data_IF_725678939427
#
_entry.id   IF_725678939427
#
_cell.length_a   1.000
_cell.length_b   1.000
_cell.length_c   1.000
_cell.angle_alpha   90.00
_cell.angle_beta   90.00
_cell.angle_gamma   90.00
#
_symmetry.space_group_name_H-M   'P 1'
#
loop_
_entity.id
_entity.type
_entity.pdbx_description
1 polymer ?
#
# COMPACT_ATOMS: atom_id res chain seq x y z
N UNK A 1 6.98 1.71 11.32
CA UNK A 1 7.84 2.91 11.84
C UNK A 1 9.95 1.82 11.72
N UNK A 2 9.87 1.21 13.43
CA UNK A 2 11.25 0.56 13.58
C UNK A 2 11.97 0.39 11.96
N UNK A 3 11.19 -0.28 10.82
CA UNK A 3 11.58 -0.75 9.50
C UNK A 3 12.78 0.50 9.41
N UNK A 4 11.53 1.66 8.94
CA UNK A 4 11.95 2.93 8.29
C UNK A 4 12.95 3.92 9.07
N UNK A 5 13.39 3.46 10.67
CA UNK A 5 14.73 3.91 11.31
C UNK A 5 15.00 3.63 11.27
N UNK A 6 15.20 2.03 11.17
CA UNK A 6 17.01 1.07 10.62
C UNK A 6 16.96 2.14 9.08
N UNK A 7 16.22 1.90 8.24
CA UNK A 7 17.08 2.14 7.13
C UNK A 7 17.24 3.69 7.17
N UNK A 8 16.66 4.35 7.71
CA UNK A 8 17.10 6.10 7.70
C UNK A 8 18.35 5.82 8.81
N UNK A 9 18.60 5.23 9.36
CA UNK A 9 20.62 4.83 10.17
C UNK A 9 21.12 4.47 9.38
N UNK A 10 21.59 2.81 8.64
CA UNK A 10 21.89 2.81 8.13
C UNK A 10 22.22 2.37 6.58
N UNK A 11 21.07 3.01 5.55
CA UNK A 11 20.89 3.15 4.20
C UNK A 11 21.33 4.92 3.74
N UNK A 12 22.20 4.84 3.41
CA UNK A 12 22.74 6.27 2.99
C UNK A 12 21.96 6.93 2.15
N UNK A 13 21.70 5.94 0.46
CA UNK A 13 20.69 6.23 -0.44
C UNK A 13 19.27 6.22 0.02
N UNK A 14 18.74 6.18 0.78
CA UNK A 14 17.27 5.82 1.69
C UNK A 14 17.31 7.11 2.27
N UNK A 15 17.77 7.17 3.25
CA UNK A 15 17.99 8.64 4.00
C UNK A 15 18.21 9.95 2.82
N UNK A 16 18.93 10.06 1.87
CA UNK A 16 18.78 11.35 1.25
C UNK A 16 17.85 11.34 0.71
N UNK A 17 17.38 10.07 0.24
CA UNK A 17 15.90 10.11 -0.41
C UNK A 17 14.98 10.70 0.55
N UNK A 18 14.62 10.11 1.54
CA UNK A 18 13.71 10.48 2.85
C UNK A 18 13.93 12.04 3.04
N UNK A 19 15.29 12.63 3.25
CA UNK A 19 15.14 13.62 3.66
C UNK A 19 14.94 15.48 2.79
N UNK A 20 15.11 14.39 1.06
CA UNK A 20 15.17 15.33 0.29
C UNK A 20 13.32 15.26 0.13
N UNK A 21 12.57 14.28 0.56
CA UNK A 21 10.67 13.71 0.13
C UNK A 21 10.38 14.65 1.38
N UNK A 22 11.30 14.92 2.70
CA UNK A 22 10.77 15.57 3.71
C UNK A 22 10.18 17.00 3.39
N UNK A 23 11.53 17.79 3.25
CA UNK A 23 11.32 19.38 2.73
C UNK A 23 13.04 19.25 2.49
N UNK A 24 12.69 20.58 1.34
CA UNK A 24 13.72 21.36 0.68
C UNK A 24 14.96 22.03 1.71
N UNK A 25 13.99 22.33 3.03
CA UNK A 25 14.49 22.93 4.27
C UNK A 25 15.24 21.68 5.18
N UNK A 26 15.50 20.69 5.32
CA UNK A 26 16.10 20.12 6.04
C UNK A 26 16.83 19.53 5.17
N UNK A 27 16.49 19.10 4.02
CA UNK A 27 17.49 18.64 3.03
C UNK A 27 18.64 19.42 2.82
N UNK A 28 18.52 20.60 2.52
CA UNK A 28 19.47 22.08 2.61
C UNK A 28 20.24 21.82 4.45
N UNK A 29 19.75 21.98 5.56
CA UNK A 29 20.40 21.76 6.85
C UNK A 29 21.14 20.39 7.12
N UNK A 30 20.65 19.23 6.31
CA UNK A 30 21.28 18.06 7.25
C UNK A 30 21.79 17.31 5.45
N UNK A 31 21.30 17.51 4.63
CA UNK A 31 21.82 16.78 3.28
C UNK A 31 23.14 16.32 3.02
N UNK A 32 24.10 17.49 3.44
CA UNK A 32 25.18 17.10 3.27
C UNK A 32 25.76 16.13 4.66
N UNK A 33 25.43 16.57 5.86
CA UNK A 33 26.08 15.41 6.80
C UNK A 33 25.59 14.09 6.38
N UNK A 34 24.14 13.92 6.17
CA UNK A 34 23.71 12.60 5.74
C UNK A 34 24.27 11.84 4.97
N UNK A 35 25.30 12.62 4.39
CA UNK A 35 26.26 11.45 3.24
C UNK A 35 27.04 10.82 4.17
N UNK A 36 26.91 10.96 5.67
CA UNK A 36 28.20 10.11 6.28
C UNK A 36 27.69 9.10 6.77
N UNK A 37 28.37 8.24 6.69
CA UNK A 37 28.22 6.94 7.90
C UNK A 37 27.86 6.85 9.19
N UNK A 38 28.76 7.73 10.00
CA UNK A 38 28.46 8.34 11.14
C UNK A 38 27.64 9.51 11.45
N UNK A 39 26.50 9.47 10.95
CA UNK A 39 25.20 10.46 10.73
C UNK A 39 24.39 10.09 11.69
N UNK A 40 24.22 11.44 12.63
CA UNK A 40 23.32 10.68 13.33
C UNK A 40 21.78 11.61 13.19
N UNK A 41 20.74 10.53 13.41
CA UNK A 41 19.34 10.93 13.06
C UNK A 41 19.18 12.48 14.18
N UNK A 42 18.67 12.81 13.29
CA UNK A 42 18.30 14.91 14.20
C UNK A 42 17.39 14.68 14.87
N UNK A 43 17.10 13.89 15.88
CA UNK A 43 15.79 13.41 16.87
C UNK A 43 15.64 14.50 17.84
N UNK A 44 16.69 15.44 18.40
CA UNK A 44 16.09 16.61 18.78
C UNK A 44 15.27 17.85 18.34
N UNK A 45 15.57 17.68 16.57
CA UNK A 45 15.16 18.72 15.79
C UNK A 45 13.33 18.58 15.12
N UNK A 46 12.49 19.47 16.12
CA UNK A 46 10.92 19.11 16.08
C UNK A 46 10.54 19.15 14.65
N UNK A 47 11.57 20.02 13.49
CA UNK A 47 10.81 19.66 12.27
C UNK A 47 11.17 18.18 11.69
N UNK A 48 12.70 18.06 12.20
CA UNK A 48 12.62 16.48 11.67
C UNK A 48 11.54 15.55 11.96
N UNK A 49 10.76 15.75 12.99
CA UNK A 49 10.55 14.65 13.87
C UNK A 49 8.80 14.82 13.37
N UNK A 50 8.62 16.04 13.16
CA UNK A 50 6.62 16.32 12.38
C UNK A 50 6.86 15.45 11.00
N UNK A 51 8.21 15.73 10.11
CA UNK A 51 8.30 15.45 8.83
C UNK A 51 8.56 14.20 8.31
N UNK A 52 9.01 13.20 9.53
CA UNK A 52 9.65 12.23 9.91
C UNK A 52 8.14 11.43 10.25
N UNK A 53 7.73 11.77 10.75
CA UNK A 53 6.07 11.23 11.27
C UNK A 53 4.95 11.37 10.23
N UNK A 54 4.79 11.87 9.01
CA UNK A 54 4.20 12.24 8.37
C UNK A 54 4.81 11.79 6.98
N UNK A 55 5.96 11.43 7.05
CA UNK A 55 6.70 10.40 5.67
C UNK A 55 5.60 8.85 5.83
N UNK A 56 6.03 8.72 7.30
CA UNK A 56 5.69 7.14 7.72
C UNK A 56 4.21 6.74 7.77
N UNK A 57 3.50 7.55 8.17
CA UNK A 57 1.85 7.76 8.16
C UNK A 57 1.70 7.99 6.36
N UNK A 58 2.38 8.67 5.71
CA UNK A 58 2.26 8.38 4.23
C UNK A 58 2.32 7.10 3.48
N UNK A 59 3.42 6.75 3.82
CA UNK A 59 4.07 5.41 3.10
C UNK A 59 3.07 4.37 4.13
N UNK A 60 2.76 4.35 5.08
CA UNK A 60 1.63 3.33 5.54
C UNK A 60 0.61 3.28 4.69
N UNK A 61 -0.74 4.20 4.40
CA UNK A 61 -1.49 5.07 3.59
C UNK A 61 -1.53 4.27 2.27
N UNK A 62 -0.42 4.66 1.57
CA UNK A 62 0.34 3.95 0.20
C UNK A 62 0.38 2.63 0.25
N UNK A 63 0.87 1.96 1.63
CA UNK A 63 0.83 0.34 1.46
C UNK A 63 -0.24 0.23 1.62
N UNK A 64 -0.86 0.61 2.34
CA UNK A 64 -2.55 -0.11 2.51
C UNK A 64 -3.73 0.39 1.55
N UNK A 65 -3.20 1.34 0.86
CA UNK A 65 -3.97 1.09 -0.70
C UNK A 65 -3.44 0.21 -1.64
N UNK A 66 -2.13 0.09 -1.38
CA UNK A 66 -1.53 -1.16 -2.68
C UNK A 66 -2.11 -2.17 -2.05
N UNK A 67 -2.52 -2.57 -0.75
CA UNK A 67 -2.90 -3.98 -0.41
C UNK A 67 -4.37 -3.91 -0.39
N UNK A 68 -4.99 -3.25 -0.07
CA UNK A 68 -6.30 -2.86 -0.46
C UNK A 68 -7.09 -3.56 -2.06
N UNK A 69 -6.16 -2.74 -3.34
CA UNK A 69 -6.38 -3.40 -4.33
C UNK A 69 -5.59 -4.16 -4.99
N UNK A 70 -4.85 -5.23 -4.00
CA UNK A 70 -4.25 -5.86 -4.61
C UNK A 70 -2.91 -5.56 -5.93
N UNK A 71 -2.43 -4.32 -5.67
CA UNK A 71 -1.17 -3.40 -6.35
C UNK A 71 -0.10 -3.93 -5.65
N UNK A 72 0.80 -4.66 -6.69
CA UNK A 72 2.08 -4.59 -5.82
C UNK A 72 2.91 -3.46 -6.01
N UNK A 73 4.10 -3.49 -5.95
CA UNK A 73 5.24 -2.02 -6.37
C UNK A 73 5.33 -2.08 -7.58
N UNK A 74 5.59 -3.32 -8.63
CA UNK A 74 5.43 -2.63 -10.10
C UNK A 74 4.26 -2.43 -10.77
N UNK A 75 3.10 -3.04 -9.99
CA UNK A 75 1.29 -2.18 -10.54
C UNK A 75 1.44 -1.03 -10.65
N UNK A 76 2.41 -0.64 -9.53
CA UNK A 76 2.21 1.39 -8.83
C UNK A 76 3.25 1.74 -9.58
N UNK A 77 4.47 1.43 -10.17
CA UNK A 77 5.27 1.91 -11.19
C UNK A 77 4.40 2.10 -12.22
N UNK A 78 4.33 1.28 -12.99
CA UNK A 78 3.44 1.28 -14.39
C UNK A 78 1.85 1.75 -13.84
N UNK A 79 1.31 1.93 -12.98
CA UNK A 79 0.03 3.04 -12.79
C UNK A 79 0.97 4.87 -12.89
N UNK A 80 1.58 4.86 -12.24
CA UNK A 80 2.80 5.88 -12.66
C UNK A 80 3.30 6.53 -13.30
N UNK A 81 3.58 5.36 -14.73
CA UNK A 81 3.72 5.36 -16.32
C UNK A 81 2.93 5.78 -16.46
N UNK A 82 1.59 5.55 -16.71
CA UNK A 82 0.08 5.90 -17.41
C UNK A 82 -0.22 6.74 -16.74
N UNK A 83 -0.27 7.21 -15.24
CA UNK A 83 -1.40 8.34 -14.97
C UNK A 83 -0.54 9.42 -14.07
N UNK A 84 0.47 9.44 -13.61
CA UNK A 84 1.45 10.18 -13.20
C UNK A 84 1.28 11.69 -13.41
N UNK A 85 1.49 12.23 -14.76
CA UNK A 85 1.42 13.30 -15.41
C UNK A 85 2.94 14.33 -14.83
N UNK A 86 2.63 15.22 -14.55
CA UNK A 86 3.23 16.38 -13.61
C UNK A 86 3.74 16.19 -12.23
N UNK A 87 3.58 15.38 -11.78
CA UNK A 87 4.24 14.32 -10.69
C UNK A 87 4.66 12.97 -10.57
N UNK A 88 5.51 12.59 -12.16
CA UNK A 88 5.26 11.51 -12.24
C UNK A 88 6.52 11.30 -11.66
N UNK A 89 7.64 11.92 -11.55
CA UNK A 89 9.31 11.98 -11.30
C UNK A 89 8.83 12.03 -9.56
N UNK A 90 8.81 12.59 -8.73
CA UNK A 90 8.09 12.51 -7.62
C UNK A 90 7.25 11.22 -6.94
N UNK A 91 6.36 11.29 -7.62
CA UNK A 91 5.54 9.66 -7.27
C UNK A 91 6.71 8.53 -7.38
N UNK A 92 7.64 8.51 -8.17
CA UNK A 92 8.72 7.23 -8.67
C UNK A 92 9.68 7.66 -7.23
N UNK A 93 10.16 8.61 -6.92
CA UNK A 93 10.67 9.22 -5.81
C UNK A 93 9.79 8.24 -4.36
N UNK A 94 9.09 8.31 -4.36
CA UNK A 94 7.68 8.12 -2.85
C UNK A 94 7.93 6.88 -2.88
N UNK A 95 7.62 5.84 -4.42
CA UNK A 95 7.85 4.10 -4.62
C UNK A 95 9.11 3.73 -4.25
N UNK A 96 10.35 4.08 -4.53
CA UNK A 96 11.56 4.21 -4.33
C UNK A 96 11.89 4.10 -2.36
N UNK A 97 11.30 5.25 -2.09
CA UNK A 97 11.31 5.12 -0.45
C UNK A 97 9.94 3.92 0.21
N UNK A 98 8.60 3.86 0.04
CA UNK A 98 7.84 2.82 0.15
C UNK A 98 8.15 1.46 -0.28
N UNK A 99 9.14 1.10 -1.20
CA UNK A 99 9.14 -0.51 -1.50
C UNK A 99 9.65 -1.08 -0.65
N UNK A 100 11.24 -1.08 0.02
CA UNK A 100 11.26 -1.57 1.45
C UNK A 100 10.79 -1.77 2.38
N UNK A 101 9.55 -0.99 2.76
CA UNK A 101 8.88 -0.99 3.59
C UNK A 101 7.60 -2.08 3.40
N UNK A 102 7.14 -2.00 1.99
CA UNK A 102 6.05 -2.85 1.46
C UNK A 102 6.73 -4.11 1.38
N UNK A 103 8.17 -4.43 1.29
CA UNK A 103 8.81 -6.06 0.88
C UNK A 103 8.77 -6.29 2.40
N UNK A 104 9.03 -5.65 3.81
CA UNK A 104 9.54 -5.71 4.70
C UNK A 104 7.96 -6.11 5.35
N UNK A 105 7.10 -5.52 5.04
CA UNK A 105 5.38 -5.42 5.78
C UNK A 105 4.88 -6.75 5.31
N UNK A 106 5.32 -7.15 3.74
CA UNK A 106 5.03 -8.96 3.11
C UNK A 106 5.74 -9.65 3.65
N UNK A 107 7.25 -9.15 3.62
CA UNK A 107 7.50 -10.42 4.40
C UNK A 107 7.37 -10.91 5.80
N UNK A 108 7.33 -9.93 7.00
CA UNK A 108 6.76 -10.44 8.07
C UNK A 108 5.63 -11.05 7.91
N UNK A 109 4.73 -10.77 7.00
CA UNK A 109 3.08 -12.18 7.30
C UNK A 109 4.01 -13.59 6.19
N UNK A 110 5.14 -13.71 5.48
CA UNK A 110 5.53 -14.87 4.85
C UNK A 110 6.14 -15.56 6.28
N UNK A 111 7.10 -14.65 6.79
CA UNK A 111 8.04 -15.17 8.31
C UNK A 111 6.84 -15.83 9.39
N UNK A 112 5.87 -14.96 9.54
CA UNK A 112 5.01 -15.29 10.69
C UNK A 112 3.14 -16.61 10.32
N UNK A 113 3.97 -16.79 8.82
CA UNK A 113 2.32 -17.64 8.47
C UNK A 113 1.36 -16.60 8.44
N UNK A 114 1.25 -15.68 8.62
CA UNK A 114 0.20 -14.08 8.67
C UNK A 114 -0.12 -14.04 7.47
N UNK A 115 -1.80 -13.69 7.45
CA UNK A 115 -2.21 -12.79 6.20
C UNK A 115 -3.09 -11.66 7.30
N UNK A 116 -2.91 -10.84 6.42
CA UNK A 116 -3.78 -9.46 6.45
C UNK A 116 -5.22 -9.38 5.79
N UNK A 117 -6.32 -8.93 5.90
CA UNK A 117 -7.35 -8.88 5.84
C UNK A 117 -7.53 -8.92 3.82
N UNK A 118 -6.96 -8.14 3.28
CA UNK A 118 -6.39 -7.81 1.85
C UNK A 118 -5.98 -9.22 1.46
N UNK A 119 -5.01 -9.90 1.69
CA UNK A 119 -4.70 -11.20 1.72
C UNK A 119 -5.86 -12.25 1.69
N UNK A 120 -6.04 -12.23 2.80
CA UNK A 120 -7.61 -12.97 3.20
C UNK A 120 -8.35 -13.20 1.42
N UNK A 121 -8.73 -12.23 1.06
CA UNK A 121 -9.82 -12.20 0.14
C UNK A 121 -8.85 -12.42 -1.28
N UNK A 122 -7.66 -12.20 -1.25
CA UNK A 122 -6.82 -12.70 -2.64
C UNK A 122 -6.95 -13.90 -2.13
N UNK A 123 -6.42 -14.67 -1.40
CA UNK A 123 -6.16 -16.05 -1.18
C UNK A 123 -7.50 -16.64 -1.27
N UNK A 124 -8.80 -16.39 -0.93
CA UNK A 124 -10.15 -16.70 -1.28
C UNK A 124 -10.11 -16.82 -2.87
N UNK A 125 -9.53 -15.84 -3.54
CA UNK A 125 -9.48 -15.93 -4.84
C UNK A 125 -8.92 -17.25 -5.22
N UNK A 126 -8.13 -16.99 -5.15
CA UNK A 126 -7.38 -18.10 -5.77
C UNK A 126 -7.93 -19.63 -5.25
N UNK A 127 -8.75 -20.05 -4.13
CA UNK A 127 -9.17 -21.13 -3.42
C UNK A 127 -10.23 -21.35 -4.64
N UNK A 128 -10.78 -20.26 -4.86
CA UNK A 128 -12.45 -20.34 -5.70
C UNK A 128 -11.65 -20.83 -7.36
N UNK A 129 -10.76 -19.85 -8.09
CA UNK A 129 -10.26 -19.94 -9.15
C UNK A 129 -9.80 -21.42 -9.70
N UNK A 130 -9.05 -22.01 -8.69
CA UNK A 130 -8.04 -23.74 -8.56
C UNK A 130 -9.60 -24.33 -8.24
N UNK A 131 -10.27 -24.32 -8.12
CA UNK A 131 -11.79 -25.37 -7.64
C UNK A 131 -11.42 -26.10 -6.83
N UNK A 132 -10.26 -25.32 -5.76
CA UNK A 132 -9.88 -25.59 -4.10
C UNK A 132 -11.57 -25.57 -3.06
N UNK A 133 -12.48 -24.58 -3.51
CA UNK A 133 -13.31 -24.61 -3.14
C UNK A 133 -14.52 -24.41 -4.51
N UNK A 134 -15.63 -25.09 -4.14
CA UNK A 134 -16.84 -24.75 -4.77
C UNK A 134 -17.85 -24.51 -4.07
N UNK A 135 -18.78 -23.29 -4.66
CA UNK A 135 -19.77 -22.74 -3.82
C UNK A 135 -21.22 -23.32 -4.04
N UNK A 136 -22.17 -23.33 -3.18
CA UNK A 136 -23.46 -24.14 -3.40
C UNK A 136 -24.41 -23.11 -3.50
N UNK A 137 -24.29 -21.80 -3.39
CA UNK A 137 -25.07 -20.64 -3.71
C UNK A 137 -25.48 -20.19 -5.09
N UNK A 138 -27.20 -20.09 -5.04
CA UNK A 138 -28.19 -20.11 -5.96
C UNK A 138 -28.35 -18.47 -5.98
N UNK A 139 -28.36 -17.49 -4.92
CA UNK A 139 -28.37 -16.59 -4.62
C UNK A 139 -27.18 -16.11 -3.70
N UNK A 140 -26.55 -14.48 -4.37
CA UNK A 140 -25.71 -13.72 -3.41
C UNK A 140 -26.69 -12.59 -3.41
N UNK A 141 -26.69 -11.75 -2.12
CA UNK A 141 -27.30 -10.66 -1.80
C UNK A 141 -26.20 -9.74 -1.64
N UNK A 142 -25.42 -8.47 -1.65
CA UNK A 142 -24.40 -7.54 -1.45
C UNK A 142 -25.29 -6.59 -0.81
N UNK A 143 -25.26 -5.91 0.07
CA UNK A 143 -25.31 -4.76 0.65
C UNK A 143 -24.25 -3.69 0.72
N UNK A 144 -24.92 -2.65 1.04
CA UNK A 144 -23.54 -1.62 0.74
C UNK A 144 -22.82 -1.66 -0.62
N UNK A 145 -23.08 -1.82 -1.46
CA UNK A 145 -22.27 -2.32 -2.67
C UNK A 145 -21.49 -0.82 -3.00
N UNK A 146 -22.08 0.40 -2.92
CA UNK A 146 -21.24 1.33 -3.16
C UNK A 146 -19.87 1.42 -2.41
N UNK A 147 -19.39 0.50 -1.32
CA UNK A 147 -18.51 0.13 -0.12
C UNK A 147 -17.60 -0.64 -0.86
N UNK A 148 -18.14 -1.62 -2.14
CA UNK A 148 -17.35 -2.46 -2.78
C UNK A 148 -16.06 -2.30 -3.37
N UNK A 149 -14.56 -3.21 -2.76
CA UNK A 149 -13.61 -2.74 -3.51
C UNK A 149 -13.12 -3.61 -4.45
N UNK A 150 -12.37 -3.16 -5.36
CA UNK A 150 -11.78 -4.03 -6.20
C UNK A 150 -11.87 -5.46 -5.87
N UNK A 151 -10.98 -5.89 -4.78
CA UNK A 151 -10.47 -7.34 -4.80
C UNK A 151 -12.54 -8.03 -4.39
N UNK A 152 -13.25 -7.27 -3.49
CA UNK A 152 -14.19 -8.12 -3.02
C UNK A 152 -15.18 -8.57 -4.54
N UNK A 153 -15.07 -7.22 -5.11
CA UNK A 153 -16.05 -7.86 -6.74
C UNK A 153 -15.22 -8.84 -7.59
N UNK A 154 -14.02 -9.30 -7.29
CA UNK A 154 -13.10 -9.73 -8.06
C UNK A 154 -13.52 -10.70 -7.38
N UNK A 155 -13.74 -11.40 -6.54
CA UNK A 155 -13.83 -12.54 -5.41
C UNK A 155 -15.11 -12.97 -6.07
N UNK A 156 -16.65 -12.00 -5.78
CA UNK A 156 -17.52 -12.19 -6.17
C UNK A 156 -17.74 -12.74 -8.05
N UNK A 157 -16.86 -12.22 -9.08
CA UNK A 157 -16.80 -12.58 -10.38
C UNK A 157 -16.30 -14.27 -10.57
N UNK A 158 -15.46 -14.43 -9.28
CA UNK A 158 -14.49 -15.64 -9.42
C UNK A 158 -15.40 -16.89 -9.08
N UNK A 159 -16.57 -16.66 -7.89
CA UNK A 159 -17.67 -17.57 -7.22
C UNK A 159 -18.73 -17.44 -9.30
N UNK A 160 -19.06 -16.07 -9.51
CA UNK A 160 -19.80 -16.95 -10.56
C UNK A 160 -19.09 -17.36 -12.00
N UNK A 161 -18.10 -17.49 -12.36
CA UNK A 161 -17.48 -18.05 -13.17
C UNK A 161 -17.15 -19.67 -12.67
N UNK A 162 -17.40 -19.58 -11.93
CA UNK A 162 -17.83 -21.22 -10.94
C UNK A 162 -19.15 -21.81 -11.74
N UNK A 163 -20.29 -21.50 -10.75
CA UNK A 163 -21.31 -21.98 -11.47
C UNK A 163 -22.03 -19.95 -11.44
N UNK A 164 -23.09 -20.28 -12.01
CA UNK A 164 -24.11 -18.94 -12.45
C UNK A 164 -25.27 -19.02 -11.01
N UNK A 165 -25.57 -17.77 -10.29
CA UNK A 165 -26.39 -17.55 -9.16
C UNK A 165 -26.79 -16.12 -9.65
N UNK A 166 -28.03 -16.03 -8.82
CA UNK A 166 -29.08 -15.00 -8.49
C UNK A 166 -28.22 -13.78 -8.05
N UNK A 167 -27.55 -12.38 -8.69
CA UNK A 167 -27.01 -11.35 -7.88
C UNK A 167 -27.81 -10.63 -7.45
N UNK A 168 -28.16 -9.86 -6.44
CA UNK A 168 -28.75 -9.06 -5.57
C UNK A 168 -28.12 -7.77 -5.11
N UNK A 169 -28.31 -6.81 -5.48
CA UNK A 169 -27.16 -5.63 -4.97
C UNK A 169 -27.98 -4.44 -4.23
N UNK A 170 -27.67 -4.30 -3.10
CA UNK A 170 -28.21 -2.92 -2.79
C UNK A 170 -27.32 -1.64 -2.31
N UNK A 171 -27.58 -0.44 -2.61
CA UNK A 171 -26.60 0.16 -1.94
C UNK A 171 -27.13 1.97 -2.24
N UNK A 172 -26.54 2.59 -1.85
CA UNK A 172 -26.98 4.34 -2.03
C UNK A 172 -25.26 5.18 -2.18
N UNK A 173 -25.86 5.34 -3.54
CA UNK A 173 -24.19 6.09 -4.61
C UNK A 173 -23.97 7.72 -3.43
N UNK A 174 -25.32 8.17 -2.74
CA UNK A 174 -24.70 9.10 -1.87
C UNK A 174 -24.19 8.60 -0.76
N UNK A 175 -24.51 8.31 -0.25
CA UNK A 175 -23.50 7.24 0.93
C UNK A 175 -22.03 6.96 0.59
N UNK A 176 -21.70 6.93 -0.46
CA UNK A 176 -20.21 6.41 -0.82
C UNK A 176 -18.95 7.75 -0.86
N UNK A 177 -18.73 7.29 0.81
CA UNK A 177 -18.01 7.67 1.50
C UNK A 177 -16.27 7.69 1.19
N UNK A 178 -16.14 5.93 1.20
CA UNK A 178 -15.26 5.56 0.57
C UNK A 178 -14.78 5.47 -0.81
N UNK A 179 -14.55 6.88 -1.16
CA UNK A 179 -13.98 6.34 -2.51
C UNK A 179 -12.26 5.88 -2.39
N UNK A 180 -12.35 4.78 -2.80
CA UNK A 180 -10.96 3.98 -2.84
C UNK A 180 -10.49 3.77 -4.41
#
# INVERSE_FOLDING_TARGET
>A
RDTFDRLLAQNIPYRLLAFKLMSKELFGKYGAAAKREDFQLPTDDYAFNQYRQSLVENAQTIIQHMRQNNIGIDGMRELNERRGGKHIGRNRETLQLVEPLYNAYVGNFRATQGIDFPGMITAAIRCVRRVAYRHPYKYVLIDEYQDMSRPRYELIRALREQSDFTLFCVGDDWQSIYRF
#
